data_IF_426481534833
#
_entry.id   IF_426481534833
#
_cell.length_a   1.000
_cell.length_b   1.000
_cell.length_c   1.000
_cell.angle_alpha   90.00
_cell.angle_beta   90.00
_cell.angle_gamma   90.00
#
_symmetry.space_group_name_H-M   'P 1'
#
loop_
_entity.id
_entity.type
_entity.pdbx_description
1 polymer ?
#
# COMPACT_ATOMS: atom_id res chain seq x y z
N UNK A 1 6.10 -23.32 28.47
CA UNK A 1 6.88 -22.09 28.84
C UNK A 1 6.83 -21.12 27.62
N UNK A 2 6.40 -20.19 28.30
CA UNK A 2 5.57 -19.05 27.15
C UNK A 2 6.88 -18.73 25.83
N UNK A 3 6.34 -18.52 23.94
CA UNK A 3 7.33 -18.33 23.12
C UNK A 3 6.82 -16.66 23.02
N UNK A 4 7.14 -15.71 24.33
CA UNK A 4 7.07 -14.70 24.09
C UNK A 4 8.16 -13.83 23.76
N UNK A 5 8.54 -13.75 21.99
CA UNK A 5 9.33 -13.20 21.58
C UNK A 5 8.91 -11.72 21.74
N UNK A 6 10.28 -10.78 21.90
CA UNK A 6 10.15 -9.55 22.40
C UNK A 6 9.33 -8.46 21.33
N UNK A 7 8.39 -9.09 21.87
CA UNK A 7 6.83 -8.10 21.57
C UNK A 7 7.04 -6.73 21.55
N UNK A 8 6.68 -5.74 20.98
CA UNK A 8 6.69 -3.97 21.25
C UNK A 8 5.27 -4.42 22.46
N UNK A 9 5.46 -3.80 23.33
CA UNK A 9 4.77 -3.80 24.80
C UNK A 9 4.17 -2.58 24.33
N UNK A 10 2.67 -2.39 23.91
CA UNK A 10 1.70 -1.45 23.55
C UNK A 10 1.11 -1.06 24.58
N UNK A 11 0.96 -1.58 25.46
CA UNK A 11 0.54 -0.86 26.95
C UNK A 11 1.39 0.18 27.73
N UNK A 12 2.65 -0.38 27.61
CA UNK A 12 3.79 0.74 28.19
C UNK A 12 4.08 2.16 27.15
N UNK A 13 3.75 1.68 25.80
CA UNK A 13 3.78 2.89 24.94
C UNK A 13 2.53 3.65 24.43
N UNK A 14 1.04 3.32 25.03
CA UNK A 14 0.01 3.85 24.96
C UNK A 14 -0.01 5.45 25.85
N UNK A 15 0.62 5.31 26.57
CA UNK A 15 0.51 7.21 27.43
C UNK A 15 1.05 7.97 26.25
N UNK A 16 2.27 7.44 26.08
CA UNK A 16 2.74 8.53 25.28
C UNK A 16 2.28 8.57 23.72
N UNK A 17 1.61 7.71 22.85
CA UNK A 17 0.96 7.82 21.75
C UNK A 17 -0.20 8.51 22.23
N UNK A 18 -0.97 8.54 23.40
CA UNK A 18 -2.47 9.31 23.47
C UNK A 18 -1.58 10.93 23.87
N UNK A 19 -0.50 11.17 24.91
CA UNK A 19 0.19 12.68 24.58
C UNK A 19 0.52 12.92 23.38
N UNK A 20 0.88 12.08 22.31
CA UNK A 20 0.90 12.98 20.89
C UNK A 20 -0.12 13.08 19.71
N UNK A 21 -0.94 11.86 20.47
CA UNK A 21 -2.48 12.19 19.36
C UNK A 21 -3.14 13.66 20.16
N UNK A 22 -3.12 13.63 20.99
CA UNK A 22 -3.72 14.95 21.53
C UNK A 22 -2.90 15.84 21.56
N UNK A 23 -1.40 16.40 20.95
CA UNK A 23 -0.76 17.57 20.60
C UNK A 23 -1.14 17.87 19.30
N UNK A 24 -1.05 16.26 18.18
CA UNK A 24 -1.36 16.84 17.23
C UNK A 24 -3.57 17.24 16.91
N UNK A 25 -3.77 16.68 17.34
CA UNK A 25 -5.24 16.94 17.69
C UNK A 25 -5.44 18.39 18.29
N UNK A 26 -4.74 19.16 18.92
CA UNK A 26 -4.78 20.37 19.49
C UNK A 26 -4.30 21.48 18.36
N UNK A 27 -2.91 21.12 17.96
CA UNK A 27 -2.70 21.66 16.79
C UNK A 27 -3.39 21.90 15.37
N UNK A 28 -4.09 20.81 15.21
CA UNK A 28 -5.00 20.81 14.35
C UNK A 28 -6.36 21.58 14.32
N UNK A 29 -6.83 21.26 15.51
CA UNK A 29 -7.95 22.44 15.89
C UNK A 29 -7.62 23.72 15.74
N UNK A 30 -6.29 24.33 15.98
CA UNK A 30 -5.81 25.79 16.13
C UNK A 30 -5.51 26.08 14.47
N UNK A 31 -5.26 25.01 13.84
CA UNK A 31 -5.19 25.10 12.45
C UNK A 31 -6.58 25.18 11.63
N UNK A 32 -7.21 24.68 12.07
CA UNK A 32 -8.62 24.76 11.39
C UNK A 32 -9.55 25.85 11.63
N UNK A 33 -9.44 26.82 13.05
CA UNK A 33 -9.56 27.73 13.78
C UNK A 33 -9.40 29.08 12.73
N UNK A 34 -7.62 28.83 12.91
CA UNK A 34 -7.36 29.92 11.86
C UNK A 34 -8.08 29.94 10.49
N UNK A 35 -8.14 28.95 9.68
CA UNK A 35 -8.41 28.75 8.88
C UNK A 35 -10.01 29.15 8.15
N UNK A 36 -11.23 28.73 9.84
CA UNK A 36 -12.17 29.31 9.82
C UNK A 36 -12.18 30.87 9.75
N UNK A 37 -11.07 31.30 10.81
CA UNK A 37 -11.58 32.77 11.01
C UNK A 37 -10.72 33.53 9.54
N UNK A 38 -10.24 33.19 8.84
CA UNK A 38 -9.42 34.16 7.36
C UNK A 38 -10.10 33.44 6.50
N UNK A 39 -11.44 32.79 6.81
CA UNK A 39 -12.32 32.86 5.50
C UNK A 39 -13.17 33.80 5.87
N UNK A 40 -14.04 33.70 7.52
CA UNK A 40 -15.00 34.26 8.22
C UNK A 40 -14.53 35.65 7.90
N UNK A 41 -13.12 36.45 8.04
CA UNK A 41 -12.57 37.94 7.81
C UNK A 41 -12.94 38.07 6.52
N UNK A 42 -14.11 39.69 6.29
CA UNK A 42 -14.10 40.13 4.44
C UNK A 42 -12.91 40.76 3.97
N UNK A 43 -11.31 40.20 4.33
CA UNK A 43 -9.90 40.72 3.63
C UNK A 43 -10.30 40.09 1.97
N UNK A 44 -9.54 41.17 1.72
CA UNK A 44 -9.75 40.59 -0.15
C UNK A 44 -8.75 39.80 0.15
N UNK A 45 -8.73 38.64 -1.52
CA UNK A 45 -8.41 37.83 -1.57
C UNK A 45 -6.63 37.82 -2.04
N UNK A 46 -6.18 39.02 -2.37
CA UNK A 46 -4.93 39.50 -2.92
C UNK A 46 -3.80 39.15 -1.54
N UNK A 47 -4.30 39.66 -0.24
CA UNK A 47 -3.82 39.91 0.56
C UNK A 47 -3.18 38.81 1.68
N UNK A 48 -4.26 37.41 1.13
CA UNK A 48 -4.30 36.85 2.07
C UNK A 48 -3.35 35.44 1.85
N UNK A 49 -2.57 35.00 0.21
CA UNK A 49 -1.80 34.27 0.28
C UNK A 49 -0.17 34.44 0.56
N UNK A 50 0.29 35.32 1.44
CA UNK A 50 1.68 34.76 1.47
C UNK A 50 2.03 34.54 3.00
N UNK A 51 1.08 35.33 3.81
CA UNK A 51 1.52 34.62 5.08
C UNK A 51 0.78 33.40 5.96
N UNK A 52 -0.06 32.83 4.89
CA UNK A 52 -0.94 31.38 5.85
C UNK A 52 -0.11 30.79 4.96
N UNK A 53 0.18 30.62 3.13
CA UNK A 53 0.91 29.73 2.56
C UNK A 53 2.29 28.66 3.12
N UNK A 54 3.03 29.59 4.00
CA UNK A 54 4.18 28.89 4.48
C UNK A 54 4.31 27.63 5.87
N UNK A 55 2.78 28.85 6.57
CA UNK A 55 2.52 27.47 7.92
C UNK A 55 1.75 26.83 7.39
N UNK A 56 0.71 26.72 6.14
CA UNK A 56 -0.17 25.46 5.74
C UNK A 56 0.86 24.38 5.16
N UNK A 57 1.73 24.89 4.68
CA UNK A 57 2.73 23.66 4.03
C UNK A 57 3.07 22.95 5.22
N UNK A 58 3.62 23.92 6.53
CA UNK A 58 4.83 23.48 7.72
C UNK A 58 3.74 22.22 8.13
N UNK A 59 1.77 22.24 8.14
CA UNK A 59 1.21 22.06 8.91
C UNK A 59 0.71 20.25 7.96
N UNK A 60 1.11 21.02 6.48
CA UNK A 60 0.96 19.21 5.62
C UNK A 60 2.16 18.64 6.08
N UNK A 61 3.01 18.89 6.47
CA UNK A 61 4.65 18.07 6.39
C UNK A 61 4.21 17.26 8.10
N UNK A 62 3.32 17.61 8.45
CA UNK A 62 3.23 17.24 9.84
C UNK A 62 2.15 16.31 10.03
N UNK A 63 1.36 15.77 8.70
CA UNK A 63 0.51 14.86 8.51
C UNK A 63 -1.22 15.63 8.64
N UNK A 64 -1.44 16.94 8.95
CA UNK A 64 -2.14 17.46 8.99
C UNK A 64 -2.68 18.13 7.85
N UNK A 65 -3.94 17.94 7.15
CA UNK A 65 -4.74 18.28 6.08
C UNK A 65 -5.70 19.14 6.32
N UNK A 66 -5.96 20.51 6.04
CA UNK A 66 -6.83 21.01 6.22
C UNK A 66 -7.74 21.04 4.66
N UNK A 67 -9.44 21.07 4.50
CA UNK A 67 -9.86 21.18 3.57
C UNK A 67 -11.39 22.39 3.60
N UNK A 68 -11.98 23.22 2.74
CA UNK A 68 -12.91 23.55 2.83
C UNK A 68 -14.23 23.20 1.65
N UNK A 69 -15.26 23.01 1.94
CA UNK A 69 -15.97 22.70 1.11
C UNK A 69 -17.55 24.07 1.49
N UNK A 70 -17.77 24.48 0.36
CA UNK A 70 -18.96 25.25 0.02
C UNK A 70 -19.54 25.06 -1.42
N UNK A 71 -20.96 25.12 -0.44
CA UNK A 71 -22.38 24.96 -1.56
C UNK A 71 -21.86 22.86 -1.91
N UNK A 72 -21.39 22.21 -0.97
CA UNK A 72 -21.21 20.84 -1.39
C UNK A 72 -19.96 20.88 -2.20
N UNK A 73 -19.31 22.13 -2.88
CA UNK A 73 -18.22 21.96 -3.56
C UNK A 73 -17.15 21.71 -2.82
N UNK A 74 -16.01 21.14 -3.20
CA UNK A 74 -14.53 21.53 -2.69
C UNK A 74 -14.16 22.68 -3.24
N UNK A 75 -13.68 23.68 -2.14
CA UNK A 75 -13.19 25.18 -2.87
C UNK A 75 -11.75 25.14 -2.48
N UNK A 76 -11.31 24.68 -1.51
CA UNK A 76 -9.93 24.76 -0.70
C UNK A 76 -9.60 23.54 -0.07
N UNK A 77 -8.39 23.19 -0.48
CA UNK A 77 -7.44 22.20 -0.24
C UNK A 77 -5.95 22.50 0.29
N UNK A 78 -5.30 22.35 1.66
CA UNK A 78 -3.65 22.82 1.78
C UNK A 78 -3.05 21.37 1.25
N UNK A 79 -3.55 20.34 0.55
CA UNK A 79 -2.21 18.99 0.36
C UNK A 79 -3.47 18.64 -0.76
N UNK A 80 -2.71 17.98 -1.74
CA UNK A 80 -3.65 16.88 -2.79
C UNK A 80 -3.47 15.44 -2.60
N UNK A 81 -2.16 15.35 -1.19
CA UNK A 81 -2.18 13.93 -1.40
C UNK A 81 -3.20 12.90 -0.50
N UNK A 82 -4.06 13.68 -0.03
CA UNK A 82 -5.60 13.29 0.80
C UNK A 82 -7.00 13.09 -0.82
N UNK A 83 -7.04 11.94 -0.52
CA UNK A 83 -7.92 11.65 -2.17
C UNK A 83 -9.18 11.63 -1.26
N UNK A 84 -10.15 13.04 -1.39
CA UNK A 84 -11.31 13.28 -1.55
C UNK A 84 -12.76 13.31 -2.62
N UNK A 85 -13.19 13.54 -2.34
CA UNK A 85 -14.41 14.03 -3.38
C UNK A 85 -14.66 15.04 -3.63
N UNK A 86 -14.86 15.43 -5.01
CA UNK A 86 -15.31 16.69 -4.87
C UNK A 86 -16.64 17.47 -4.39
N UNK A 87 -17.82 16.33 -4.22
CA UNK A 87 -18.60 16.56 -3.08
C UNK A 87 -18.32 16.31 -1.56
N UNK A 88 -19.13 16.78 -1.01
CA UNK A 88 -18.65 16.41 0.33
C UNK A 88 -19.45 15.37 1.02
N UNK A 89 -20.81 15.14 0.38
CA UNK A 89 -22.06 14.58 0.95
C UNK A 89 -21.59 13.29 -0.20
N UNK A 90 -21.37 13.18 -1.19
CA UNK A 90 -20.41 11.96 -1.57
C UNK A 90 -19.14 11.83 -1.05
N UNK A 91 -18.68 11.93 -0.02
CA UNK A 91 -17.60 12.07 0.51
C UNK A 91 -17.64 10.46 1.24
N UNK A 92 -18.81 10.39 2.19
CA UNK A 92 -19.04 9.62 3.44
C UNK A 92 -17.58 9.84 4.35
N UNK A 93 -17.36 11.10 4.37
CA UNK A 93 -16.16 11.70 5.55
C UNK A 93 -17.65 11.86 6.42
N UNK A 94 -17.09 10.89 7.91
CA UNK A 94 -17.56 11.26 9.40
C UNK A 94 -16.28 12.13 10.25
N UNK A 95 -17.14 12.93 11.28
CA UNK A 95 -16.39 12.86 12.12
C UNK A 95 -15.32 11.98 13.17
N UNK A 96 -14.10 12.08 13.09
CA UNK A 96 -13.30 10.86 13.82
C UNK A 96 -13.00 10.16 12.98
N UNK A 97 -12.55 8.68 13.51
CA UNK A 97 -11.88 7.89 12.60
C UNK A 97 -12.37 7.52 10.89
N UNK A 98 -11.80 8.03 10.35
CA UNK A 98 -12.23 7.66 8.83
C UNK A 98 -11.03 6.96 8.21
N UNK A 99 -11.40 5.87 6.99
CA UNK A 99 -10.35 5.22 6.21
C UNK A 99 -10.89 5.56 4.76
N UNK A 100 -9.61 6.21 4.36
CA UNK A 100 -9.50 6.61 3.07
C UNK A 100 -8.84 5.73 1.80
N UNK A 101 -8.59 6.06 0.68
CA UNK A 101 -7.97 5.27 -0.03
C UNK A 101 -6.62 4.96 -0.15
N UNK A 102 -6.11 5.91 0.58
CA UNK A 102 -4.79 6.04 0.73
C UNK A 102 -4.26 5.93 2.70
N UNK A 103 -5.07 5.74 3.49
CA UNK A 103 -4.79 5.71 4.84
C UNK A 103 -5.92 5.70 5.91
N UNK A 104 -5.53 5.76 7.29
CA UNK A 104 -6.76 5.97 8.56
C UNK A 104 -6.52 7.78 8.82
N UNK A 105 -7.39 8.61 8.97
CA UNK A 105 -7.29 9.89 8.83
C UNK A 105 -8.12 9.70 10.20
N UNK A 106 -8.34 10.45 11.44
CA UNK A 106 -8.81 11.34 12.16
C UNK A 106 -9.14 12.39 11.25
N UNK A 107 -10.56 12.72 11.96
CA UNK A 107 -11.08 14.15 11.01
C UNK A 107 -12.12 14.56 11.68
N UNK A 108 -11.85 15.76 11.96
CA UNK A 108 -12.55 17.15 12.59
C UNK A 108 -12.86 17.71 11.67
N UNK A 109 -14.75 18.03 12.00
CA UNK A 109 -15.54 18.44 10.67
C UNK A 109 -16.35 20.02 11.40
N UNK A 110 -16.28 21.03 11.21
CA UNK A 110 -16.97 22.01 11.57
C UNK A 110 -17.57 22.70 10.26
N UNK A 111 -18.50 22.90 10.56
CA UNK A 111 -20.37 23.59 9.99
C UNK A 111 -20.03 25.26 10.24
N UNK A 112 -19.94 26.13 9.14
CA UNK A 112 -20.15 27.30 9.85
C UNK A 112 -20.98 27.92 8.31
N UNK A 113 -22.42 28.46 8.47
CA UNK A 113 -23.33 29.26 7.26
C UNK A 113 -23.05 27.77 5.86
N UNK A 114 -22.81 28.44 4.82
CA UNK A 114 -23.02 27.30 3.82
C UNK A 114 -21.35 26.99 3.30
N UNK A 115 -20.35 26.62 4.76
CA UNK A 115 -19.13 25.84 3.96
C UNK A 115 -19.11 25.03 5.36
N UNK A 116 -18.43 24.07 4.30
CA UNK A 116 -17.81 22.73 5.54
C UNK A 116 -16.45 22.93 5.89
N UNK A 117 -15.84 22.73 6.71
CA UNK A 117 -14.07 22.89 7.37
C UNK A 117 -14.03 21.18 7.63
N UNK A 118 -12.46 21.24 7.12
CA UNK A 118 -12.62 20.01 7.60
C UNK A 118 -10.85 19.76 8.19
N UNK A 119 -10.80 19.61 9.19
CA UNK A 119 -9.10 18.83 9.38
C UNK A 119 -8.99 17.36 9.29
N UNK A 120 -7.65 16.89 8.78
CA UNK A 120 -7.45 15.47 9.04
C UNK A 120 -5.76 15.05 9.34
N UNK A 121 -5.70 14.36 10.10
CA UNK A 121 -4.60 13.95 11.00
C UNK A 121 -4.53 12.48 10.47
N UNK A 122 -3.49 12.48 9.69
CA UNK A 122 -3.02 11.18 8.83
C UNK A 122 -2.27 10.61 10.06
N UNK A 123 -2.97 9.43 10.80
CA UNK A 123 -2.34 8.08 11.38
C UNK A 123 -1.81 7.34 10.78
N UNK A 124 -1.98 6.49 9.50
CA UNK A 124 -1.47 5.16 9.43
C UNK A 124 -1.90 5.17 7.68
N UNK A 125 -0.86 5.41 7.21
CA UNK A 125 -1.15 4.89 5.32
C UNK A 125 -1.03 3.63 5.20
N UNK A 126 -2.65 3.79 4.39
CA UNK A 126 -3.20 2.31 4.24
C UNK A 126 -3.26 1.78 2.28
N UNK A 127 -2.12 1.63 2.02
CA UNK A 127 -2.02 1.60 -0.13
C UNK A 127 -2.52 -0.07 -0.05
N UNK A 128 -3.53 0.14 -1.09
CA UNK A 128 -3.42 -1.40 -1.40
C UNK A 128 -2.33 -1.72 -2.10
N UNK A 129 -1.41 -1.19 -2.22
CA UNK A 129 -0.31 -1.70 -3.16
C UNK A 129 0.61 -1.21 -2.39
N UNK A 130 1.68 -2.07 -2.05
CA UNK A 130 2.51 -1.94 -1.14
C UNK A 130 4.21 -2.23 -2.11
N UNK A 131 4.77 -1.47 -2.02
CA UNK A 131 5.99 -1.12 -3.13
C UNK A 131 7.11 -0.10 -2.47
N UNK A 132 8.50 -0.17 -2.66
CA UNK A 132 9.42 0.49 -1.99
C UNK A 132 9.35 1.83 -1.75
N UNK A 133 8.37 2.48 -2.62
CA UNK A 133 7.97 3.72 -2.00
C UNK A 133 6.94 4.14 -1.50
N UNK A 134 5.29 3.23 -1.54
CA UNK A 134 4.51 3.23 -0.46
C UNK A 134 4.39 2.23 0.52
N UNK A 135 4.46 2.39 1.89
CA UNK A 135 4.93 1.95 2.67
C UNK A 135 3.65 1.98 3.76
N UNK A 136 2.81 1.19 4.18
CA UNK A 136 1.82 0.94 5.24
C UNK A 136 2.41 1.37 6.52
N UNK A 137 2.52 2.43 6.85
CA UNK A 137 3.40 3.23 8.15
C UNK A 137 2.72 3.80 9.16
N UNK A 138 2.91 3.83 10.36
CA UNK A 138 1.83 4.96 10.79
C UNK A 138 2.59 6.11 10.34
N UNK A 139 2.46 7.73 10.58
CA UNK A 139 2.63 8.45 10.62
C UNK A 139 4.62 8.69 11.47
N UNK A 140 5.22 9.41 11.18
CA UNK A 140 6.57 9.46 11.56
C UNK A 140 6.05 10.25 13.09
N UNK A 141 5.26 10.76 13.18
CA UNK A 141 4.73 11.40 14.96
C UNK A 141 4.89 10.26 15.88
N UNK A 142 4.20 9.22 15.34
CA UNK A 142 3.57 7.94 16.50
C UNK A 142 4.89 7.55 16.75
N UNK A 143 6.00 7.26 16.39
CA UNK A 143 6.79 5.98 16.31
C UNK A 143 6.52 4.52 17.06
N UNK A 144 5.18 4.45 16.33
CA UNK A 144 4.79 2.74 16.40
C UNK A 144 5.01 2.10 15.26
N UNK A 145 5.74 1.13 15.51
CA UNK A 145 6.05 0.17 14.69
C UNK A 145 4.78 -0.33 13.31
N UNK A 146 5.18 -0.76 12.35
CA UNK A 146 4.35 -1.54 11.10
C UNK A 146 3.22 -2.51 11.40
N UNK A 147 3.98 -3.12 12.56
CA UNK A 147 2.66 -4.80 13.19
C UNK A 147 1.52 -4.33 13.86
N UNK A 148 1.78 -2.95 14.50
CA UNK A 148 0.26 -2.26 15.17
C UNK A 148 -0.64 -2.08 14.40
N UNK A 149 -2.00 -2.13 14.66
CA UNK A 149 -3.07 -1.67 13.38
C UNK A 149 -4.06 -0.98 14.06
N UNK A 150 -4.88 -0.33 13.32
CA UNK A 150 -5.96 0.73 13.93
C UNK A 150 -7.39 -0.13 13.77
N UNK A 151 -8.11 -0.33 14.50
CA UNK A 151 -9.56 -0.66 14.64
C UNK A 151 -10.56 0.29 15.09
N UNK A 152 -11.45 -0.25 14.55
CA UNK A 152 -12.93 0.92 14.69
C UNK A 152 -13.35 0.74 16.07
N UNK A 153 -13.60 -0.96 16.57
CA UNK A 153 -14.35 -1.41 17.40
C UNK A 153 -13.20 -2.25 17.98
N UNK A 154 -13.11 -1.79 19.60
CA UNK A 154 -12.58 -2.33 20.64
C UNK A 154 -12.20 -3.83 20.80
N UNK A 155 -11.67 -4.50 21.28
CA UNK A 155 -11.20 -5.71 20.82
C UNK A 155 -10.02 -6.57 21.94
N UNK A 156 -10.25 -7.70 22.58
CA UNK A 156 -9.61 -8.21 23.38
C UNK A 156 -8.15 -7.70 22.58
N UNK A 157 -7.32 -7.60 24.04
CA UNK A 157 -5.89 -6.59 24.28
C UNK A 157 -5.62 -5.79 23.55
N UNK A 158 -6.74 -4.78 22.91
CA UNK A 158 -6.30 -3.52 21.71
C UNK A 158 -6.33 -2.39 23.02
N UNK A 159 -5.56 -1.47 22.92
CA UNK A 159 -5.26 -0.42 23.48
C UNK A 159 -6.31 1.00 22.66
N UNK A 160 -7.44 1.55 23.94
CA UNK A 160 -7.78 2.61 23.19
C UNK A 160 -7.21 3.89 23.73
N UNK A 161 -6.75 4.64 21.85
CA UNK A 161 -6.76 6.15 22.21
C UNK A 161 -8.00 6.91 22.11
N UNK A 162 -8.16 7.98 22.92
CA UNK A 162 -8.99 8.89 23.13
C UNK A 162 -8.73 10.40 22.17
N UNK A 163 -9.91 10.75 22.24
CA UNK A 163 -9.78 12.34 21.73
C UNK A 163 -9.49 13.48 23.07
N UNK A 164 -9.06 14.60 22.60
CA UNK A 164 -8.93 15.63 23.64
C UNK A 164 -10.25 15.86 24.34
N UNK A 165 -11.25 15.49 23.93
CA UNK A 165 -13.16 15.48 24.28
C UNK A 165 -13.35 14.24 24.96
N UNK A 166 -12.01 13.37 25.35
CA UNK A 166 -12.67 12.44 26.18
C UNK A 166 -13.37 11.17 25.78
N UNK A 167 -13.66 11.03 24.09
CA UNK A 167 -14.35 10.00 22.85
C UNK A 167 -13.54 9.73 22.79
N UNK A 168 -14.22 8.33 21.85
CA UNK A 168 -12.91 7.45 21.83
C UNK A 168 -12.49 7.45 20.33
N UNK A 169 -11.21 7.41 20.15
CA UNK A 169 -10.64 8.21 18.68
C UNK A 169 -10.47 7.12 17.67
N UNK A 170 -9.55 6.20 18.31
CA UNK A 170 -9.52 4.83 17.67
C UNK A 170 -8.85 4.02 18.90
N UNK A 171 -8.67 2.71 18.32
CA UNK A 171 -8.13 1.03 18.96
C UNK A 171 -6.87 1.05 17.91
N UNK A 172 -6.16 0.61 19.05
CA UNK A 172 -4.27 0.05 18.41
C UNK A 172 -4.49 -1.54 18.99
N UNK A 173 -4.45 -2.01 18.29
CA UNK A 173 -4.08 -3.79 18.49
C UNK A 173 -2.24 -4.27 17.87
N UNK A 174 -2.08 -5.24 18.23
CA UNK A 174 -0.78 -5.59 17.72
C UNK A 174 -0.97 -7.03 16.97
N UNK A 175 -1.16 -6.53 15.88
CA UNK A 175 -0.91 -7.94 14.98
C UNK A 175 -0.23 -9.08 14.73
N UNK A 176 -1.01 -10.11 15.10
CA UNK A 176 -0.47 -11.12 15.67
C UNK A 176 0.84 -11.66 14.64
N UNK A 177 0.42 -11.53 13.37
CA UNK A 177 0.95 -11.49 11.95
C UNK A 177 2.03 -10.57 11.98
N UNK A 178 3.02 -10.39 12.81
CA UNK A 178 4.10 -9.64 12.24
C UNK A 178 4.42 -10.43 10.93
N UNK A 179 4.33 -9.30 9.73
CA UNK A 179 4.72 -9.45 8.67
C UNK A 179 6.33 -9.39 9.14
N UNK A 180 6.81 -10.83 9.07
CA UNK A 180 8.13 -11.28 9.33
C UNK A 180 9.39 -10.28 8.58
N UNK A 181 9.63 -9.50 8.27
CA UNK A 181 10.81 -8.54 7.52
C UNK A 181 11.99 -9.67 7.69
N UNK A 182 12.20 -9.82 8.74
CA UNK A 182 13.21 -10.87 9.17
C UNK A 182 13.34 -11.52 7.98
N UNK A 183 14.33 -11.70 7.29
CA UNK A 183 14.72 -12.52 5.59
C UNK A 183 13.96 -12.63 4.87
N UNK A 184 13.08 -11.49 4.37
CA UNK A 184 12.78 -11.32 2.44
C UNK A 184 13.90 -11.42 1.90
N UNK A 185 15.64 -10.78 2.34
CA UNK A 185 16.43 -11.27 1.08
C UNK A 185 17.32 -12.66 1.59
N UNK A 186 16.54 -13.78 2.18
CA UNK A 186 16.80 -14.81 2.11
C UNK A 186 15.90 -15.85 1.63
N UNK A 187 15.08 -15.30 1.96
CA UNK A 187 13.33 -15.70 1.36
C UNK A 187 13.81 -15.36 -0.41
N UNK A 188 13.96 -14.52 -1.07
CA UNK A 188 13.78 -14.01 -1.98
C UNK A 188 14.84 -15.10 -2.92
N UNK A 189 16.37 -15.18 -2.22
CA UNK A 189 17.14 -15.61 -2.67
C UNK A 189 16.91 -17.01 -2.87
N UNK A 190 16.33 -17.79 -1.84
CA UNK A 190 15.69 -19.04 -1.71
C UNK A 190 14.71 -19.64 -2.65
N UNK A 191 13.62 -18.57 -3.09
CA UNK A 191 12.94 -18.94 -4.22
C UNK A 191 13.82 -18.37 -5.87
N UNK A 192 14.59 -18.31 -5.68
CA UNK A 192 15.35 -17.75 -7.30
C UNK A 192 15.81 -19.08 -6.92
N UNK A 193 16.93 -19.15 -5.88
CA UNK A 193 17.13 -20.63 -6.49
C UNK A 193 16.75 -21.84 -6.88
N UNK A 194 15.30 -22.24 -5.97
CA UNK A 194 14.49 -23.18 -6.47
C UNK A 194 13.90 -23.11 -8.13
N UNK A 195 13.58 -21.74 -8.51
CA UNK A 195 13.15 -21.48 -9.85
C UNK A 195 14.39 -22.34 -10.84
N UNK A 196 15.49 -21.45 -10.85
CA UNK A 196 16.63 -22.16 -11.54
C UNK A 196 16.71 -23.64 -11.57
N UNK A 197 16.61 -24.20 -10.22
CA UNK A 197 16.49 -25.87 -10.00
C UNK A 197 15.36 -26.05 -10.84
N UNK A 198 14.02 -25.78 -10.77
CA UNK A 198 13.03 -26.64 -11.34
C UNK A 198 13.56 -26.42 -13.34
N UNK A 199 13.89 -25.21 -13.28
CA UNK A 199 13.88 -24.33 -14.83
C UNK A 199 15.21 -25.39 -15.28
N UNK A 200 16.70 -25.60 -14.81
CA UNK A 200 17.54 -27.06 -15.12
C UNK A 200 16.99 -28.20 -15.22
N UNK A 201 15.74 -29.05 -14.43
CA UNK A 201 15.72 -30.21 -14.60
C UNK A 201 14.33 -30.23 -15.74
N UNK A 202 13.95 -28.98 -16.11
CA UNK A 202 13.25 -29.15 -16.91
C UNK A 202 13.72 -29.50 -18.21
N UNK A 203 14.40 -28.47 -18.70
CA UNK A 203 15.30 -28.08 -19.71
C UNK A 203 16.04 -29.53 -20.14
N UNK A 204 16.53 -30.14 -19.03
CA UNK A 204 17.23 -31.38 -18.93
C UNK A 204 16.45 -32.40 -19.10
N UNK A 205 14.63 -33.02 -18.95
CA UNK A 205 13.58 -33.55 -19.32
C UNK A 205 13.46 -33.12 -20.77
N UNK A 206 13.42 -32.13 -20.89
CA UNK A 206 13.09 -32.06 -22.44
C UNK A 206 13.89 -31.83 -23.37
N UNK A 207 15.32 -31.72 -23.34
CA UNK A 207 16.41 -32.47 -24.24
C UNK A 207 16.00 -33.70 -24.56
N UNK A 208 16.29 -34.71 -23.31
CA UNK A 208 16.64 -35.81 -23.24
C UNK A 208 15.15 -36.65 -23.46
N UNK A 209 14.19 -35.24 -23.85
CA UNK A 209 13.08 -36.29 -24.91
C UNK A 209 13.06 -36.29 -26.38
N UNK A 210 13.28 -34.68 -26.71
CA UNK A 210 13.29 -34.44 -28.05
C UNK A 210 14.45 -35.10 -28.84
N UNK A 211 15.89 -35.20 -27.89
CA UNK A 211 17.07 -35.70 -28.57
C UNK A 211 16.76 -37.41 -29.06
N UNK A 212 15.21 -37.80 -27.98
CA UNK A 212 14.89 -39.53 -28.20
C UNK A 212 14.54 -39.34 -29.89
N UNK A 213 13.63 -38.52 -29.80
CA UNK A 213 12.50 -38.36 -30.94
C UNK A 213 13.32 -37.55 -31.94
N UNK A 214 14.07 -36.37 -32.05
CA UNK A 214 14.59 -36.71 -33.24
C UNK A 214 15.68 -37.99 -33.81
N UNK A 215 16.14 -38.45 -32.87
CA UNK A 215 17.05 -39.79 -33.06
C UNK A 215 15.65 -40.92 -34.29
N UNK A 216 14.54 -40.93 -33.69
CA UNK A 216 13.82 -41.87 -33.86
C UNK A 216 13.04 -41.24 -35.39
N UNK A 217 12.39 -39.86 -35.71
CA UNK A 217 11.67 -39.48 -36.21
C UNK A 217 12.21 -38.05 -37.20
N UNK A 218 13.61 -37.84 -37.03
CA UNK A 218 14.25 -36.71 -37.56
C UNK A 218 14.13 -35.61 -36.79
N UNK A 219 14.87 -34.29 -37.35
CA UNK A 219 15.13 -32.86 -36.87
C UNK A 219 13.77 -32.37 -36.77
N UNK A 220 13.29 -32.50 -37.77
CA UNK A 220 12.03 -31.48 -37.74
C UNK A 220 10.51 -31.68 -37.20
N UNK A 221 10.31 -33.01 -36.57
CA UNK A 221 9.64 -33.77 -35.91
C UNK A 221 9.83 -33.65 -34.47
N UNK A 222 11.25 -33.20 -33.98
CA UNK A 222 11.22 -32.98 -32.70
C UNK A 222 11.38 -30.81 -32.92
N UNK A 223 11.17 -30.82 -33.59
CA UNK A 223 11.22 -29.29 -33.45
C UNK A 223 9.66 -28.52 -33.23
N UNK A 224 8.89 -29.61 -34.24
CA UNK A 224 7.42 -29.13 -34.14
C UNK A 224 6.87 -29.74 -32.92
N UNK A 225 7.35 -30.70 -32.46
CA UNK A 225 7.23 -31.07 -30.94
C UNK A 225 7.54 -30.26 -29.66
N UNK A 226 8.48 -30.14 -29.64
CA UNK A 226 9.23 -28.81 -29.02
C UNK A 226 8.11 -27.53 -29.08
N UNK A 227 7.96 -26.81 -30.01
CA UNK A 227 7.12 -25.79 -30.49
C UNK A 227 5.71 -26.24 -29.52
N UNK A 228 4.68 -27.29 -29.89
CA UNK A 228 3.62 -27.43 -29.20
C UNK A 228 3.39 -27.51 -27.68
N UNK A 229 4.75 -28.41 -27.18
CA UNK A 229 5.03 -28.53 -25.95
C UNK A 229 5.24 -27.11 -25.27
N UNK A 230 5.92 -26.17 -25.71
CA UNK A 230 6.58 -24.71 -25.09
C UNK A 230 4.91 -23.63 -25.75
N UNK A 231 4.32 -23.86 -26.58
CA UNK A 231 2.74 -22.72 -26.63
C UNK A 231 1.71 -23.84 -26.01
N UNK A 232 1.86 -24.65 -25.88
CA UNK A 232 0.65 -25.50 -24.85
C UNK A 232 1.17 -25.06 -23.45
N UNK A 233 2.18 -25.26 -22.88
CA UNK A 233 2.21 -24.49 -21.26
C UNK A 233 2.62 -23.10 -21.11
N UNK A 234 2.83 -22.66 -22.41
CA UNK A 234 2.83 -21.14 -21.72
C UNK A 234 0.73 -20.78 -22.20
N UNK A 235 0.45 -21.40 -22.78
CA UNK A 235 -1.54 -21.55 -22.90
C UNK A 235 -2.03 -21.47 -21.59
N UNK A 236 -1.34 -22.94 -21.01
CA UNK A 236 -2.10 -23.16 -19.60
C UNK A 236 -1.42 -22.22 -18.65
N UNK A 237 -0.36 -21.64 -18.95
CA UNK A 237 0.29 -20.69 -18.00
C UNK A 237 -0.89 -19.00 -18.23
N UNK A 238 -1.30 -19.18 -18.84
CA UNK A 238 -1.82 -17.71 -19.11
C UNK A 238 -3.40 -17.90 -18.38
N UNK A 239 -4.10 -19.05 -18.84
CA UNK A 239 -5.40 -19.36 -18.52
C UNK A 239 -5.59 -19.55 -16.56
N UNK A 240 -4.70 -20.86 -16.96
CA UNK A 240 -4.78 -21.41 -15.71
C UNK A 240 -4.31 -20.85 -14.45
N UNK A 241 -2.96 -19.72 -14.59
CA UNK A 241 -1.93 -19.17 -13.88
C UNK A 241 -0.81 -20.41 -13.26
N UNK A 242 -0.94 -21.29 -14.44
CA UNK A 242 -0.32 -22.39 -13.71
C UNK A 242 1.07 -22.49 -14.01
N UNK A 243 2.42 -22.88 -13.04
CA UNK A 243 1.87 -23.34 -11.65
C UNK A 243 1.67 -22.30 -10.75
N UNK A 244 -0.06 -22.91 -9.96
CA UNK A 244 -0.21 -21.44 -9.01
C UNK A 244 0.71 -20.69 -8.10
N UNK A 245 1.65 -22.02 -7.54
CA UNK A 245 2.75 -21.17 -6.84
C UNK A 245 3.42 -20.15 -6.94
N UNK A 246 4.17 -20.45 -8.52
CA UNK A 246 5.20 -19.20 -9.22
C UNK A 246 3.87 -17.57 -9.19
N UNK A 247 2.82 -17.91 -9.43
CA UNK A 247 2.13 -16.14 -9.47
C UNK A 247 2.13 -16.22 -8.28
N UNK A 248 2.19 -16.64 -6.73
CA UNK A 248 2.29 -16.25 -5.59
C UNK A 248 3.48 -15.62 -5.50
N UNK A 249 4.61 -15.81 -5.76
CA UNK A 249 6.10 -15.09 -5.96
C UNK A 249 6.01 -13.75 -6.64
N UNK A 250 6.28 -12.65 -5.61
CA UNK A 250 6.51 -11.38 -6.23
C UNK A 250 7.23 -11.37 -7.62
N UNK A 251 7.71 -11.48 -7.86
CA UNK A 251 8.85 -12.14 -9.63
C UNK A 251 8.09 -11.82 -10.39
N UNK A 252 6.45 -12.98 -10.33
CA UNK A 252 5.68 -13.40 -11.17
C UNK A 252 4.22 -12.24 -10.92
N UNK A 253 4.17 -11.44 -10.37
CA UNK A 253 3.82 -10.34 -9.37
C UNK A 253 3.05 -9.28 -10.44
N UNK A 254 2.27 -9.12 -11.08
CA UNK A 254 2.10 -8.05 -12.06
C UNK A 254 2.55 -6.43 -11.44
N UNK A 255 3.64 -6.42 -9.79
CA UNK A 255 3.77 -5.58 -9.46
C UNK A 255 4.84 -4.54 -10.19
N UNK A 256 5.46 -4.99 -11.12
CA UNK A 256 6.73 -4.33 -11.48
C UNK A 256 6.85 -4.43 -12.92
N UNK A 257 6.17 -4.87 -13.71
CA UNK A 257 6.11 -4.83 -14.62
C UNK A 257 4.77 -5.75 -15.96
N UNK A 258 3.64 -4.47 -15.88
CA UNK A 258 2.27 -4.85 -16.74
C UNK A 258 1.71 -4.32 -17.74
N UNK A 259 2.81 -4.19 -19.25
CA UNK A 259 2.77 -4.15 -20.22
C UNK A 259 1.51 -4.63 -20.84
N UNK A 260 1.56 -5.96 -21.10
CA UNK A 260 0.19 -6.50 -21.41
C UNK A 260 -0.36 -7.61 -21.22
N UNK A 261 -1.16 -8.33 -21.45
CA UNK A 261 -1.58 -9.91 -21.21
C UNK A 261 -0.27 -10.81 -21.54
N UNK A 262 0.54 -10.47 -22.71
CA UNK A 262 1.46 -11.35 -22.68
C UNK A 262 2.71 -11.47 -21.78
N UNK A 263 3.01 -10.33 -21.33
CA UNK A 263 4.28 -9.68 -20.63
C UNK A 263 3.77 -9.17 -19.54
N UNK A 264 2.77 -9.99 -18.80
CA UNK A 264 2.32 -9.98 -17.01
C UNK A 264 2.98 -9.67 -15.79
N UNK A 265 4.25 -9.57 -16.09
CA UNK A 265 5.33 -9.62 -15.30
C UNK A 265 6.63 -9.76 -15.73
N UNK A 266 7.57 -9.38 -14.77
CA UNK A 266 9.09 -9.82 -15.13
C UNK A 266 9.51 -11.16 -15.40
N UNK A 267 8.95 -11.93 -14.78
CA UNK A 267 9.16 -13.24 -14.50
C UNK A 267 8.47 -14.00 -15.97
N UNK A 268 7.66 -13.05 -16.27
CA UNK A 268 7.52 -13.66 -18.03
C UNK A 268 7.92 -13.39 -18.75
N UNK A 269 8.90 -12.35 -18.84
CA UNK A 269 9.74 -11.65 -19.96
C UNK A 269 11.21 -12.43 -19.78
N UNK A 270 11.68 -12.88 -18.67
CA UNK A 270 12.63 -13.36 -18.46
C UNK A 270 12.63 -15.04 -18.77
N UNK A 271 11.19 -15.31 -18.77
CA UNK A 271 11.21 -17.21 -19.25
C UNK A 271 11.28 -17.08 -20.87
N UNK A 272 10.65 -16.28 -21.51
CA UNK A 272 10.42 -15.89 -23.04
C UNK A 272 12.00 -15.61 -23.69
N UNK A 273 12.70 -14.73 -22.76
CA UNK A 273 14.10 -14.35 -23.08
C UNK A 273 14.88 -15.93 -23.34
N UNK A 274 14.75 -16.66 -21.89
CA UNK A 274 15.48 -17.92 -22.38
C UNK A 274 15.16 -19.11 -23.28
N UNK A 275 13.98 -19.18 -23.43
CA UNK A 275 13.01 -19.90 -24.26
C UNK A 275 13.47 -19.67 -25.76
N UNK A 276 13.06 -18.07 -26.23
CA UNK A 276 14.06 -17.56 -27.26
C UNK A 276 15.96 -18.14 -27.58
N UNK A 277 16.29 -18.02 -26.32
CA UNK A 277 17.76 -18.28 -26.72
C UNK A 277 17.93 -19.90 -26.54
N UNK A 278 17.05 -20.73 -26.29
CA UNK A 278 17.17 -22.25 -26.14
C UNK A 278 16.38 -22.56 -27.70
N UNK A 279 15.37 -21.82 -28.31
CA UNK A 279 15.03 -22.32 -29.77
C UNK A 279 16.33 -22.03 -30.76
N UNK A 280 16.92 -20.78 -30.23
CA UNK A 280 18.37 -20.35 -31.28
C UNK A 280 19.44 -21.83 -31.26
N UNK A 281 19.56 -22.43 -30.04
CA UNK A 281 20.46 -23.51 -30.19
C UNK A 281 20.27 -24.62 -30.52
N UNK A 282 18.74 -24.90 -30.79
CA UNK A 282 17.88 -26.23 -30.65
C UNK A 282 17.69 -26.33 -32.71
N UNK A 283 17.26 -24.99 -33.33
CA UNK A 283 18.18 -25.05 -34.54
C UNK A 283 19.57 -24.71 -34.63
#
# INVERSE_FOLDING_TARGET
MDGRGSGYDLDSAAPNIQERFHLLEQESQIALNALIADFDAEVKPSERVVSTIDQIHTISNQGIFLFRYVNDSLNYWSDNSVPLYSSFQNSGLLAGLNLLDNGWYFATIEIKNHATFISLILLKSAYNIDNNYLQNSFHSNFNIPDHIDIKREAIPESVQIHSIQKNIAFNLVVNGVASSTNNLGARWWLQLALLIAFLAVFLSILRSGLSRIEKQFGWLVSLFTFLVIILGLRYLSIVFAFPKMFYELTFFGPAHYATSNLFASIGDFFLNSILAFYVVKVI
#
